data_IF_929936511419
#
_entry.id   IF_929936511419
#
_cell.length_a   1.000
_cell.length_b   1.000
_cell.length_c   1.000
_cell.angle_alpha   90.00
_cell.angle_beta   90.00
_cell.angle_gamma   90.00
#
_symmetry.space_group_name_H-M   'P 1'
#
loop_
_entity.id
_entity.type
_entity.pdbx_description
1 polymer ?
#
# COMPACT_ATOMS: atom_id res chain seq x y z
N UNK A 1 -6.03 3.32 74.55
CA UNK A 1 -6.34 2.45 73.50
C UNK A 1 -5.82 2.87 72.17
N UNK A 2 -5.74 2.13 71.53
CA UNK A 2 -5.00 1.75 70.29
C UNK A 2 -5.23 2.89 69.11
N UNK A 3 -4.78 3.14 67.43
CA UNK A 3 -4.91 2.68 66.97
C UNK A 3 -3.98 3.91 66.02
N UNK A 4 -2.70 3.13 65.37
CA UNK A 4 -2.70 3.08 63.90
C UNK A 4 -2.58 4.12 63.23
N UNK A 5 -1.59 4.83 62.36
CA UNK A 5 -2.00 5.73 61.23
C UNK A 5 -0.63 5.11 60.23
N UNK A 6 -1.89 4.75 58.93
CA UNK A 6 -0.45 4.35 57.88
C UNK A 6 -0.05 5.12 57.11
N UNK A 7 1.27 4.48 56.80
CA UNK A 7 1.97 5.11 55.78
C UNK A 7 1.17 3.93 54.07
N UNK A 8 1.17 4.41 53.52
CA UNK A 8 1.07 3.90 52.19
C UNK A 8 2.34 5.05 51.49
N UNK A 9 3.25 4.05 50.99
CA UNK A 9 4.57 4.61 49.68
C UNK A 9 4.10 5.35 48.12
N UNK A 10 4.87 6.00 48.13
CA UNK A 10 5.45 5.79 46.79
C UNK A 10 4.42 6.32 45.72
N UNK A 11 5.27 7.61 44.63
CA UNK A 11 4.80 8.24 43.47
C UNK A 11 6.02 8.68 42.58
N UNK A 12 6.38 7.71 41.93
CA UNK A 12 7.65 7.78 41.48
C UNK A 12 7.27 9.29 40.07
N UNK A 13 7.83 9.55 39.56
CA UNK A 13 7.09 10.81 38.42
C UNK A 13 7.31 9.69 37.14
N UNK A 14 6.20 9.61 36.29
CA UNK A 14 6.33 8.75 35.38
C UNK A 14 7.03 9.48 34.22
N UNK A 15 8.35 9.18 34.19
CA UNK A 15 8.74 9.20 32.72
C UNK A 15 8.32 9.42 31.72
N UNK A 16 8.22 11.28 31.68
CA UNK A 16 8.15 11.46 30.16
C UNK A 16 8.78 10.75 28.91
N UNK A 17 8.23 9.50 28.64
CA UNK A 17 8.38 9.27 27.04
C UNK A 17 7.84 10.20 26.17
N UNK A 18 9.16 10.94 26.01
CA UNK A 18 9.38 11.83 24.70
C UNK A 18 9.65 10.92 23.60
N UNK A 19 8.14 9.95 22.62
CA UNK A 19 8.38 9.50 22.11
C UNK A 19 9.24 10.09 20.63
N UNK A 20 10.73 9.76 20.51
CA UNK A 20 10.95 10.52 19.65
C UNK A 20 10.38 10.34 18.37
N UNK A 21 10.28 11.25 17.40
CA UNK A 21 9.72 11.51 16.46
C UNK A 21 10.57 11.04 16.00
N UNK A 22 10.79 9.73 15.06
CA UNK A 22 12.03 9.40 14.33
C UNK A 22 11.83 9.42 12.58
N UNK A 23 11.98 11.32 12.42
CA UNK A 23 12.00 11.66 11.30
C UNK A 23 13.00 11.20 10.65
N UNK A 24 12.97 9.97 9.78
CA UNK A 24 13.67 9.61 9.12
C UNK A 24 13.89 9.95 7.96
N UNK A 25 14.96 11.66 8.50
CA UNK A 25 14.96 11.90 6.85
C UNK A 25 16.52 11.37 6.12
N UNK A 26 15.61 10.13 5.72
CA UNK A 26 16.05 9.08 4.70
C UNK A 26 15.89 10.01 3.19
N UNK A 27 17.23 10.32 3.05
CA UNK A 27 17.45 10.48 1.25
C UNK A 27 17.02 9.56 0.38
N UNK A 28 15.67 8.88 -0.05
CA UNK A 28 15.15 7.41 0.10
C UNK A 28 15.23 8.13 -1.49
N UNK A 29 15.96 6.80 -1.82
CA UNK A 29 16.72 6.92 -3.70
C UNK A 29 15.43 6.76 -4.79
N UNK A 30 14.81 7.39 -5.45
CA UNK A 30 13.86 7.72 -6.27
C UNK A 30 13.32 6.39 -6.13
N UNK A 31 12.13 6.09 -6.04
CA UNK A 31 11.47 4.60 -6.14
C UNK A 31 11.46 4.55 -7.22
N UNK A 32 11.27 3.44 -7.94
CA UNK A 32 11.11 3.04 -9.61
C UNK A 32 9.86 3.24 -9.91
N UNK A 33 9.06 3.89 -11.24
CA UNK A 33 7.58 4.21 -11.10
C UNK A 33 7.11 3.08 -10.67
N UNK A 34 5.72 2.54 -10.27
CA UNK A 34 5.26 1.34 -10.06
C UNK A 34 4.15 1.58 -10.56
N UNK A 35 3.48 0.55 -11.04
CA UNK A 35 1.92 0.22 -11.29
C UNK A 35 0.96 -0.20 -9.89
N UNK A 36 0.03 0.57 -9.66
CA UNK A 36 -0.18 0.09 -8.40
C UNK A 36 -1.44 -0.59 -8.80
N UNK A 37 -2.55 -1.86 -8.70
CA UNK A 37 -3.83 -2.06 -9.21
C UNK A 37 -4.43 -2.73 -7.55
N UNK A 38 -5.67 -2.17 -7.28
CA UNK A 38 -6.80 -1.72 -6.57
C UNK A 38 -7.98 -2.53 -7.15
N UNK A 39 -8.46 -3.92 -5.72
CA UNK A 39 -9.81 -4.00 -6.05
C UNK A 39 -10.51 -3.77 -5.39
N UNK A 40 -11.85 -2.71 -5.80
CA UNK A 40 -12.69 -2.17 -4.60
C UNK A 40 -14.02 -3.30 -4.57
N UNK A 41 -14.38 -4.63 -5.11
CA UNK A 41 -15.09 -5.40 -5.01
C UNK A 41 -15.26 -6.27 -3.77
N UNK A 42 -14.17 -6.59 -3.28
CA UNK A 42 -13.91 -7.23 -2.37
C UNK A 42 -13.29 -6.88 -0.59
N UNK A 43 -13.66 -7.31 0.43
CA UNK A 43 -13.53 -6.72 1.37
C UNK A 43 -11.58 -6.90 1.71
N UNK A 44 -11.12 -7.46 1.08
CA UNK A 44 -9.78 -7.76 1.07
C UNK A 44 -8.91 -6.67 0.11
N UNK A 45 -8.42 -5.53 0.54
CA UNK A 45 -7.33 -4.99 -0.23
C UNK A 45 -6.71 -5.80 -0.89
N UNK A 46 -6.54 -6.29 -1.83
CA UNK A 46 -4.87 -6.62 -2.12
C UNK A 46 -4.26 -5.66 -2.96
N UNK A 47 -2.93 -5.20 -3.21
CA UNK A 47 -2.14 -4.86 -4.18
C UNK A 47 -0.94 -5.15 -4.54
N UNK A 48 -1.14 -5.52 -6.33
CA UNK A 48 -0.09 -5.64 -7.01
C UNK A 48 0.86 -4.50 -7.36
N UNK A 49 1.79 -4.42 -6.67
CA UNK A 49 2.85 -3.67 -7.10
C UNK A 49 4.31 -3.87 -8.05
N UNK A 50 3.69 -3.71 -9.42
CA UNK A 50 5.34 -4.27 -10.23
C UNK A 50 5.17 -2.84 -11.22
N UNK A 51 6.42 -2.89 -11.29
CA UNK A 51 7.31 -1.73 -12.43
C UNK A 51 8.00 -2.17 -13.67
N UNK A 52 7.89 -1.56 -14.60
CA UNK A 52 8.60 -1.85 -15.75
C UNK A 52 9.79 -2.27 -15.98
N UNK A 53 9.67 -3.50 -16.93
CA UNK A 53 11.30 -4.05 -16.65
C UNK A 53 12.39 -3.28 -17.68
N UNK A 54 13.59 -3.55 -17.59
CA UNK A 54 14.96 -2.81 -18.43
C UNK A 54 14.29 -3.02 -19.84
N UNK A 55 13.82 -1.96 -20.41
CA UNK A 55 13.68 -1.66 -21.91
C UNK A 55 12.07 -1.73 -22.11
N UNK A 56 11.42 -1.66 -21.11
CA UNK A 56 9.73 -1.38 -21.12
C UNK A 56 9.63 0.05 -20.53
N UNK A 57 8.67 0.66 -20.94
CA UNK A 57 7.71 2.16 -20.76
C UNK A 57 7.19 1.88 -19.25
N UNK A 58 6.97 2.67 -18.61
CA UNK A 58 5.49 2.53 -17.65
C UNK A 58 4.19 2.69 -18.69
N UNK A 59 4.05 3.50 -19.41
CA UNK A 59 2.71 3.83 -20.47
C UNK A 59 2.50 2.12 -20.83
N UNK A 60 3.57 1.89 -21.86
CA UNK A 60 3.24 0.26 -22.10
C UNK A 60 2.86 -0.83 -20.94
N UNK A 61 3.51 -0.76 -19.68
CA UNK A 61 3.14 -1.64 -18.83
C UNK A 61 1.53 -1.19 -18.02
N UNK A 62 1.23 0.28 -18.06
CA UNK A 62 -0.20 0.30 -17.48
C UNK A 62 -0.88 -0.14 -18.77
N UNK A 63 -0.96 0.33 -20.45
CA UNK A 63 -1.69 -0.25 -21.18
C UNK A 63 -1.94 -1.62 -21.32
N UNK A 64 -1.10 -2.56 -20.90
CA UNK A 64 -0.95 -4.09 -20.86
C UNK A 64 -1.91 -4.34 -19.76
N UNK A 65 -1.87 -3.65 -18.67
CA UNK A 65 -2.47 -3.58 -17.31
C UNK A 65 -4.02 -3.46 -17.37
N UNK A 66 -4.01 -2.45 -18.19
CA UNK A 66 -5.60 -2.14 -18.41
C UNK A 66 -6.04 -3.63 -19.69
N UNK A 67 -4.99 -3.51 -20.88
CA UNK A 67 -5.79 -5.12 -21.45
C UNK A 67 -5.88 -6.21 -21.12
N UNK A 68 -5.03 -6.48 -19.94
CA UNK A 68 -5.26 -7.94 -19.25
C UNK A 68 -6.40 -7.68 -18.40
N UNK A 69 -6.73 -6.53 -17.12
CA UNK A 69 -8.35 -6.17 -16.45
C UNK A 69 -9.16 -6.23 -17.74
N UNK A 70 -8.95 -5.95 -19.14
CA UNK A 70 -10.47 -6.26 -19.99
C UNK A 70 -10.42 -7.58 -20.06
N UNK A 71 -9.52 -8.31 -20.68
CA UNK A 71 -9.65 -9.26 -20.97
C UNK A 71 -10.16 -10.53 -20.00
N UNK A 72 -9.79 -10.51 -18.76
CA UNK A 72 -10.11 -11.44 -17.48
C UNK A 72 -11.77 -11.03 -17.27
N UNK A 73 -12.36 -9.40 -17.50
CA UNK A 73 -13.52 -9.45 -18.04
C UNK A 73 -13.76 -8.65 -16.68
N UNK A 74 -13.09 -8.46 -16.02
CA UNK A 74 -13.07 -6.99 -14.99
C UNK A 74 -13.43 -5.44 -14.93
N UNK A 75 -14.42 -5.37 -14.41
CA UNK A 75 -14.59 -3.81 -14.17
C UNK A 75 -13.63 -2.57 -13.90
N UNK A 76 -13.03 -1.98 -14.73
CA UNK A 76 -12.54 -0.88 -14.29
C UNK A 76 -13.50 0.67 -13.87
N UNK A 77 -12.90 0.74 -12.22
CA UNK A 77 -14.14 1.89 -11.73
C UNK A 77 -13.30 3.30 -11.86
N UNK A 78 -11.91 2.94 -11.90
CA UNK A 78 -11.08 4.24 -12.58
C UNK A 78 -9.46 3.81 -12.78
N UNK A 79 -9.13 4.69 -13.31
CA UNK A 79 -7.38 4.49 -13.45
C UNK A 79 -6.53 6.22 -13.47
N UNK A 80 -5.26 6.21 -12.72
CA UNK A 80 -4.93 7.50 -12.70
C UNK A 80 -3.34 7.24 -13.33
N UNK A 81 -2.66 7.55 -14.23
CA UNK A 81 -1.38 7.54 -14.65
C UNK A 81 -0.51 8.90 -14.59
N UNK A 82 0.54 8.92 -14.52
CA UNK A 82 1.64 9.95 -13.63
C UNK A 82 2.87 9.52 -14.23
N UNK A 83 3.93 10.30 -14.70
CA UNK A 83 5.30 9.78 -15.02
C UNK A 83 6.09 8.87 -13.67
N UNK A 84 5.38 9.32 -12.37
CA UNK A 84 5.83 9.11 -11.34
C UNK A 84 5.28 7.33 -10.59
N UNK A 85 4.37 6.99 -11.58
CA UNK A 85 3.76 5.79 -11.28
C UNK A 85 2.40 5.85 -11.60
N UNK A 86 1.21 5.10 -11.72
CA UNK A 86 0.42 4.32 -12.35
C UNK A 86 -0.84 3.99 -11.53
N UNK A 87 -2.10 4.42 -10.83
CA UNK A 87 -2.81 3.20 -10.33
C UNK A 87 -3.69 3.40 -10.91
N UNK A 88 -4.91 2.04 -11.21
CA UNK A 88 -5.93 1.09 -11.24
C UNK A 88 -6.45 0.99 -10.01
N UNK A 89 -7.90 1.05 -10.59
CA UNK A 89 -9.07 0.85 -9.51
C UNK A 89 -10.07 -0.33 -10.28
N UNK A 90 -10.09 -1.35 -10.11
CA UNK A 90 -10.93 -2.49 -10.75
C UNK A 90 -12.16 -2.81 -9.49
N UNK A 91 -13.12 -3.37 -9.78
CA UNK A 91 -14.10 -4.50 -9.19
C UNK A 91 -14.17 -5.57 -9.55
N UNK A 92 -14.06 -6.28 -8.77
CA UNK A 92 -14.15 -8.29 -8.93
C UNK A 92 -14.43 -8.86 -7.67
N UNK A 93 -14.97 -9.50 -8.34
CA UNK A 93 -15.64 -11.20 -6.82
C UNK A 93 -14.26 -11.56 -6.77
N UNK A 94 -13.20 -12.10 -8.09
CA UNK A 94 -12.55 -13.21 -7.90
C UNK A 94 -11.08 -12.62 -6.68
N UNK A 95 -11.23 -13.68 -6.06
CA UNK A 95 -9.93 -13.29 -5.17
C UNK A 95 -8.19 -13.72 -5.45
N UNK A 96 -8.27 -14.41 -6.77
CA UNK A 96 -7.39 -14.39 -7.37
C UNK A 96 -6.73 -13.92 -8.79
N UNK A 97 -7.10 -12.24 -8.30
CA UNK A 97 -7.45 -11.12 -9.75
C UNK A 97 -6.16 -10.98 -9.92
N UNK A 98 -4.96 -10.99 -8.90
CA UNK A 98 -3.79 -10.36 -8.66
C UNK A 98 -2.89 -11.18 -9.42
N UNK A 99 -3.08 -12.19 -9.17
CA UNK A 99 -1.99 -13.73 -10.27
C UNK A 99 -2.67 -13.67 -11.81
N UNK A 100 -3.58 -13.32 -11.97
CA UNK A 100 -4.53 -12.75 -13.46
C UNK A 100 -3.91 -11.90 -13.98
N UNK A 101 -3.71 -10.49 -13.49
CA UNK A 101 -3.11 -9.24 -14.07
C UNK A 101 -1.26 -9.50 -14.09
N UNK A 102 -1.35 -9.27 -15.81
CA UNK A 102 0.39 -9.02 -15.68
C UNK A 102 0.16 -8.20 -16.70
N UNK A 103 1.32 -7.05 -16.03
CA UNK A 103 1.52 -5.73 -16.82
C UNK A 103 3.00 -6.07 -17.86
N UNK A 104 3.40 -7.12 -17.81
CA UNK A 104 4.34 -7.64 -18.63
C UNK A 104 4.15 -8.34 -20.16
N UNK A 105 3.09 -8.69 -20.54
CA UNK A 105 2.23 -9.59 -21.15
C UNK A 105 2.64 -8.53 -22.64
N UNK A 106 3.30 -8.85 -24.06
CA UNK A 106 3.13 -8.07 -25.09
C UNK A 106 1.97 -8.80 -25.95
#
# INVERSE_FOLDING_TARGET
MSSESFDPSTTEPAAVSASQTKASNESEAPQPPSIYIFNLGSTKWKQSNDGPFQGETLLECFTNALRCIKARGYRVQGAMYSPDGANIFIDTEDELWDDSVNIHSQ
#
